data_IF_438478070650
#
_entry.id   IF_438478070650
#
_cell.length_a   1.000
_cell.length_b   1.000
_cell.length_c   1.000
_cell.angle_alpha   90.00
_cell.angle_beta   90.00
_cell.angle_gamma   90.00
#
_symmetry.space_group_name_H-M   'P 1'
#
loop_
_entity.id
_entity.type
_entity.pdbx_description
1 polymer ?
#
# COMPACT_ATOMS: atom_id res chain seq x y z
N UNK A 1 22.50 -10.48 -19.62
CA UNK A 1 22.71 -11.22 -18.52
C UNK A 1 21.95 -10.52 -17.76
N UNK A 2 20.48 -12.25 -17.21
CA UNK A 2 19.86 -11.55 -16.31
C UNK A 2 20.05 -11.70 -15.11
N UNK A 3 20.02 -10.16 -14.27
CA UNK A 3 20.79 -10.07 -12.78
C UNK A 3 19.41 -11.22 -12.00
N UNK A 4 20.12 -12.44 -11.86
CA UNK A 4 19.66 -13.38 -10.34
C UNK A 4 18.90 -12.33 -9.03
N UNK A 5 17.69 -12.30 -9.21
CA UNK A 5 17.24 -11.87 -8.03
C UNK A 5 18.20 -12.35 -6.75
N UNK A 6 18.26 -11.58 -6.04
CA UNK A 6 18.70 -12.08 -4.66
C UNK A 6 17.95 -12.87 -3.68
N UNK A 7 18.82 -14.13 -4.01
CA UNK A 7 18.61 -15.19 -3.01
C UNK A 7 17.85 -14.67 -1.78
N UNK A 8 16.61 -14.79 -1.32
CA UNK A 8 15.97 -14.19 0.02
C UNK A 8 17.17 -15.42 1.08
N UNK A 9 17.16 -14.70 1.58
CA UNK A 9 18.45 -15.42 2.64
C UNK A 9 17.31 -15.96 3.90
N UNK A 10 17.98 -16.92 4.58
CA UNK A 10 17.53 -17.71 5.46
C UNK A 10 17.07 -16.54 7.18
N UNK A 11 17.05 -17.60 7.91
CA UNK A 11 16.85 -16.82 9.06
C UNK A 11 17.85 -15.47 9.36
N UNK A 12 16.68 -14.43 9.78
CA UNK A 12 17.62 -13.19 9.96
C UNK A 12 19.17 -13.04 10.92
N UNK A 13 20.07 -12.70 10.35
CA UNK A 13 21.10 -12.93 11.04
C UNK A 13 21.89 -11.61 11.62
N UNK A 14 21.02 -10.49 11.31
CA UNK A 14 21.52 -8.95 12.11
C UNK A 14 20.10 -9.08 12.67
N UNK A 15 19.98 -7.89 13.79
CA UNK A 15 18.90 -7.60 14.86
C UNK A 15 17.94 -6.10 13.53
N UNK A 16 18.30 -5.62 12.27
CA UNK A 16 18.10 -4.56 11.64
C UNK A 16 17.71 -5.08 10.56
N UNK A 17 18.06 -6.88 10.08
CA UNK A 17 17.21 -7.11 8.86
C UNK A 17 15.86 -7.08 9.05
N UNK A 18 14.84 -7.09 7.69
CA UNK A 18 13.46 -7.44 7.33
C UNK A 18 13.43 -8.76 7.86
N UNK A 19 11.70 -8.69 8.40
CA UNK A 19 11.17 -10.02 8.66
C UNK A 19 11.22 -10.92 7.94
N UNK A 20 11.65 -11.87 8.26
CA UNK A 20 11.72 -13.26 7.17
C UNK A 20 10.41 -13.79 7.10
N UNK A 21 9.95 -14.17 6.16
CA UNK A 21 9.06 -15.50 5.65
C UNK A 21 8.23 -15.88 7.03
N UNK A 22 9.05 -16.51 7.62
CA UNK A 22 8.46 -17.55 8.84
C UNK A 22 8.33 -16.30 10.13
N UNK A 23 8.75 -16.00 10.27
CA UNK A 23 8.50 -14.54 11.23
C UNK A 23 7.13 -13.71 10.70
N UNK A 24 6.88 -13.57 9.73
CA UNK A 24 5.59 -12.40 9.23
C UNK A 24 4.73 -13.47 9.12
N UNK A 25 4.78 -15.34 8.95
CA UNK A 25 3.77 -16.18 9.53
C UNK A 25 3.39 -16.57 10.42
N UNK A 26 4.54 -16.44 11.33
CA UNK A 26 4.15 -16.74 12.84
C UNK A 26 3.52 -15.63 13.59
N UNK A 27 3.60 -14.07 13.22
CA UNK A 27 3.15 -13.10 13.84
C UNK A 27 1.52 -12.66 13.47
N UNK A 28 1.36 -13.16 11.63
CA UNK A 28 -0.14 -13.91 11.36
C UNK A 28 -0.78 -14.68 12.50
N UNK A 29 0.06 -15.83 11.94
CA UNK A 29 -0.35 -16.96 12.85
C UNK A 29 -1.10 -16.78 14.27
N UNK A 30 0.13 -16.37 15.05
CA UNK A 30 -0.76 -15.69 16.14
C UNK A 30 -1.71 -14.05 16.76
N UNK A 31 -1.77 -13.74 15.87
CA UNK A 31 -2.79 -12.93 15.69
C UNK A 31 -4.16 -13.70 15.38
N UNK A 32 -4.04 -14.23 13.94
CA UNK A 32 -5.17 -14.79 13.88
C UNK A 32 -5.89 -15.77 15.06
N UNK A 33 -5.11 -16.19 15.73
CA UNK A 33 -5.59 -17.38 16.70
C UNK A 33 -6.41 -16.43 17.98
N UNK A 34 -5.56 -14.86 17.87
CA UNK A 34 -6.48 -13.92 18.64
C UNK A 34 -7.66 -13.55 18.23
N UNK A 35 -7.54 -12.70 17.36
CA UNK A 35 -8.81 -11.82 16.82
C UNK A 35 -9.49 -13.00 15.52
N UNK A 36 -9.61 -14.35 15.32
CA UNK A 36 -10.14 -14.57 14.37
C UNK A 36 -9.88 -14.62 12.82
N UNK A 37 -10.04 -15.84 11.93
CA UNK A 37 -9.18 -15.92 11.29
C UNK A 37 -9.02 -14.82 9.48
N UNK A 38 -10.30 -14.80 10.17
CA UNK A 38 -11.55 -13.22 8.97
C UNK A 38 -10.24 -11.50 9.16
N UNK A 39 -9.27 -12.03 10.04
CA UNK A 39 -8.48 -10.21 10.31
C UNK A 39 -8.05 -10.28 9.33
N UNK A 40 -7.47 -8.65 8.50
CA UNK A 40 -7.21 -7.88 7.51
C UNK A 40 -6.06 -7.52 8.37
N UNK A 41 -4.59 -7.89 7.29
CA UNK A 41 -3.45 -7.30 8.13
C UNK A 41 -3.51 -6.59 6.65
N UNK A 42 -3.02 -4.93 7.01
CA UNK A 42 -2.58 -3.66 6.09
C UNK A 42 -0.96 -3.76 5.98
N UNK A 43 -0.24 -3.91 7.21
CA UNK A 43 1.04 -4.27 7.58
C UNK A 43 1.79 -4.49 8.39
N UNK A 44 3.31 -5.10 7.97
CA UNK A 44 3.88 -5.65 9.13
C UNK A 44 5.01 -5.31 9.22
N UNK A 45 5.93 -4.93 10.37
CA UNK A 45 7.37 -3.94 10.28
C UNK A 45 8.34 -4.51 11.16
N UNK A 46 9.25 -4.42 11.07
CA UNK A 46 10.48 -4.44 12.43
C UNK A 46 10.47 -3.69 13.24
N UNK A 47 10.07 -3.43 14.79
CA UNK A 47 10.60 -2.68 15.48
C UNK A 47 11.70 -2.92 15.80
N UNK A 48 12.68 -1.89 15.36
CA UNK A 48 13.70 -1.96 15.62
C UNK A 48 14.61 -1.54 17.11
N UNK A 49 15.03 -2.81 17.34
CA UNK A 49 15.89 -2.68 18.73
C UNK A 49 16.74 -1.09 18.97
N UNK A 50 16.84 -0.86 20.16
CA UNK A 50 17.36 0.43 20.41
C UNK A 50 18.86 0.30 19.83
N UNK A 51 19.64 1.84 19.72
CA UNK A 51 20.44 1.69 18.84
C UNK A 51 21.43 1.16 19.58
N UNK A 52 21.78 2.00 20.56
CA UNK A 52 23.20 1.36 21.85
C UNK A 52 22.84 -0.60 21.79
N UNK A 53 22.00 -0.93 21.82
CA UNK A 53 21.59 -2.43 21.75
C UNK A 53 22.40 -2.87 20.02
N UNK A 54 21.85 -2.62 19.35
CA UNK A 54 22.21 -2.82 17.75
C UNK A 54 24.16 -2.63 17.54
N UNK A 55 24.74 -1.37 18.44
CA UNK A 55 26.25 -1.38 17.99
C UNK A 55 26.89 -1.73 19.16
N UNK A 56 26.28 -2.33 20.54
CA UNK A 56 27.01 -3.38 21.27
C UNK A 56 26.70 -5.17 20.37
N UNK A 57 25.73 -5.55 20.18
CA UNK A 57 25.58 -6.92 19.00
C UNK A 57 26.78 -6.30 18.26
N UNK A 58 26.94 -5.26 17.13
CA UNK A 58 27.91 -5.17 15.91
C UNK A 58 29.40 -5.10 16.75
N UNK A 59 29.21 -5.04 17.88
CA UNK A 59 30.91 -4.95 18.20
C UNK A 59 31.18 -5.91 19.05
N UNK A 60 30.30 -7.43 19.48
CA UNK A 60 30.59 -8.51 19.99
C UNK A 60 30.78 -9.63 19.25
N UNK A 61 32.60 -10.28 19.24
CA UNK A 61 32.71 -11.02 18.25
C UNK A 61 32.13 -12.19 18.75
N UNK A 62 31.58 -12.82 19.10
CA UNK A 62 30.59 -13.84 19.38
C UNK A 62 29.07 -13.37 19.29
N UNK A 63 28.93 -13.06 18.00
CA UNK A 63 27.36 -12.27 17.56
C UNK A 63 26.48 -13.80 17.52
N UNK A 64 26.06 -13.98 18.31
CA UNK A 64 24.49 -15.28 17.73
C UNK A 64 23.14 -14.44 17.38
N UNK A 65 22.66 -14.91 16.21
CA UNK A 65 21.33 -14.43 15.81
C UNK A 65 20.25 -14.81 17.19
N UNK A 66 19.14 -13.74 16.35
CA UNK A 66 18.42 -13.48 18.00
C UNK A 66 18.64 -12.81 19.13
N UNK A 67 19.81 -12.52 19.52
CA UNK A 67 20.29 -12.62 20.51
C UNK A 67 19.30 -11.48 21.75
N UNK A 68 19.27 -10.23 21.08
CA UNK A 68 18.35 -9.05 21.13
C UNK A 68 16.64 -9.46 21.00
N UNK A 69 16.34 -10.42 20.80
CA UNK A 69 14.45 -10.99 20.45
C UNK A 69 13.90 -10.12 19.48
N UNK A 70 13.38 -10.53 19.23
CA UNK A 70 12.44 -10.44 17.66
C UNK A 70 11.13 -9.49 17.65
N UNK A 71 11.03 -8.03 17.38
CA UNK A 71 9.74 -7.86 18.07
C UNK A 71 9.22 -6.93 16.17
N UNK A 72 7.65 -7.55 15.93
CA UNK A 72 7.10 -6.99 14.93
C UNK A 72 6.14 -5.97 15.34
N UNK A 73 6.00 -4.79 14.36
CA UNK A 73 4.28 -3.48 14.17
C UNK A 73 4.08 -4.65 13.41
N UNK A 74 2.58 -4.98 14.00
CA UNK A 74 1.56 -5.24 12.91
C UNK A 74 -0.01 -4.41 12.94
N UNK A 75 -0.68 -3.87 11.94
CA UNK A 75 -1.54 -3.00 11.56
C UNK A 75 -2.11 -3.78 10.77
N UNK A 76 -3.67 -3.79 11.31
CA UNK A 76 -4.69 -4.85 10.46
C UNK A 76 -6.28 -3.82 10.88
N UNK A 77 -6.95 -4.96 10.50
CA UNK A 77 -8.23 -4.40 10.76
C UNK A 77 -9.32 -5.63 11.62
N UNK A 78 -9.21 -5.36 12.45
CA UNK A 78 -10.50 -5.91 13.12
C UNK A 78 -12.14 -6.38 12.72
N UNK A 79 -12.62 -7.61 11.89
CA UNK A 79 -13.57 -7.68 10.98
C UNK A 79 -14.81 -7.61 11.84
N UNK A 80 -14.52 -8.24 13.17
CA UNK A 80 -15.16 -8.32 14.01
C UNK A 80 -15.60 -7.54 14.68
N UNK A 81 -14.80 -7.01 15.44
CA UNK A 81 -14.89 -5.68 16.44
C UNK A 81 -15.67 -4.15 15.75
N UNK A 82 -15.00 -4.27 14.10
CA UNK A 82 -14.94 -3.50 13.23
C UNK A 82 -14.18 -2.12 13.47
N UNK A 83 -12.87 -2.71 14.12
CA UNK A 83 -11.77 -1.80 14.00
C UNK A 83 -10.65 -1.79 13.64
N UNK A 84 -9.72 -0.89 13.81
CA UNK A 84 -8.42 -0.95 13.06
C UNK A 84 -7.47 -1.19 14.45
N UNK A 85 -6.16 -1.98 14.60
CA UNK A 85 -5.66 -2.17 15.67
C UNK A 85 -4.02 -1.70 15.20
N UNK A 86 -3.31 -1.90 15.74
CA UNK A 86 -2.20 -1.96 16.20
C UNK A 86 -1.78 -2.82 16.89
N UNK A 87 -0.75 -3.92 16.71
CA UNK A 87 -0.08 -4.71 17.47
C UNK A 87 0.86 -5.20 17.58
N UNK A 88 1.65 -5.77 19.09
CA UNK A 88 3.01 -5.79 18.89
C UNK A 88 3.33 -7.40 18.99
N UNK A 89 4.33 -8.21 18.35
CA UNK A 89 4.13 -9.56 18.32
C UNK A 89 5.65 -9.76 18.65
N UNK A 90 6.03 -10.66 19.38
CA UNK A 90 7.58 -10.47 19.59
C UNK A 90 7.65 -12.23 19.21
N UNK A 91 8.04 -12.50 17.70
CA UNK A 91 8.14 -13.75 16.88
C UNK A 91 9.74 -14.56 17.30
N UNK A 92 10.56 -13.71 18.22
CA UNK A 92 11.35 -14.94 19.27
C UNK A 92 10.93 -15.69 20.09
N UNK A 93 10.01 -15.05 21.32
CA UNK A 93 9.13 -15.63 22.10
C UNK A 93 7.68 -16.35 21.65
N UNK A 94 7.49 -16.26 20.68
CA UNK A 94 6.03 -16.65 20.08
C UNK A 94 4.84 -16.19 20.56
N UNK A 95 4.64 -14.47 21.22
CA UNK A 95 3.87 -14.32 21.97
C UNK A 95 3.32 -13.00 21.23
N UNK A 96 2.16 -12.41 21.42
CA UNK A 96 1.40 -11.31 20.65
C UNK A 96 1.15 -10.24 22.34
N UNK A 97 2.44 -9.43 22.76
CA UNK A 97 3.03 -8.98 23.45
C UNK A 97 1.53 -7.51 23.83
N UNK A 98 0.91 -7.12 22.67
CA UNK A 98 -0.29 -5.90 22.96
C UNK A 98 -0.66 -5.32 21.52
N UNK A 99 -2.06 -5.96 22.03
CA UNK A 99 -3.19 -5.41 20.94
C UNK A 99 -4.06 -4.10 21.19
N UNK A 100 -3.40 -2.58 20.78
CA UNK A 100 -4.57 -1.61 20.54
C UNK A 100 -4.88 -1.04 19.48
N UNK A 101 -6.37 -0.72 19.82
CA UNK A 101 -7.51 -0.52 18.89
C UNK A 101 -7.52 1.04 18.66
N UNK A 102 -7.56 1.72 17.51
CA UNK A 102 -7.12 2.70 16.61
C UNK A 102 -8.94 3.37 17.19
N UNK A 103 -9.42 4.52 17.91
CA UNK A 103 -10.63 5.20 18.08
C UNK A 103 -10.76 6.29 16.87
N UNK A 104 -9.28 6.54 16.70
CA UNK A 104 -9.50 7.92 15.62
C UNK A 104 -8.37 7.39 13.93
N UNK A 105 -8.82 7.44 12.73
CA UNK A 105 -8.37 7.00 11.66
C UNK A 105 -8.05 5.32 11.55
N UNK A 106 -7.14 4.69 10.67
CA UNK A 106 -7.38 3.39 10.03
C UNK A 106 -6.34 2.93 9.69
N UNK A 107 -6.50 1.78 9.58
CA UNK A 107 -5.31 0.77 9.47
C UNK A 107 -4.69 1.27 7.98
N UNK A 108 -3.73 0.93 7.55
CA UNK A 108 -3.39 1.61 5.81
C UNK A 108 -3.97 0.80 4.52
N UNK A 109 -4.03 1.31 3.80
CA UNK A 109 -4.74 0.55 2.54
C UNK A 109 -3.85 -0.51 1.90
N UNK A 110 -4.18 -1.66 1.72
CA UNK A 110 -4.08 -3.01 1.12
C UNK A 110 -4.29 -3.19 -0.68
N UNK A 111 -3.75 -4.13 -1.23
CA UNK A 111 -4.23 -4.56 -2.68
C UNK A 111 -5.60 -5.29 -2.19
N UNK A 112 -5.94 -5.79 -1.54
CA UNK A 112 -7.45 -6.45 -1.52
C UNK A 112 -8.60 -5.39 -1.41
N UNK A 113 -8.21 -3.99 -0.67
CA UNK A 113 -9.23 -3.04 -0.40
C UNK A 113 -9.20 -2.33 -1.92
N UNK A 114 -8.28 -2.30 -2.53
CA UNK A 114 -8.12 -1.09 -4.02
C UNK A 114 -9.52 -2.14 -4.64
N UNK A 115 -9.21 -3.28 -5.01
CA UNK A 115 -10.18 -3.98 -6.21
C UNK A 115 -11.30 -4.44 -5.61
N UNK A 116 -11.85 -4.50 -3.60
CA UNK A 116 -12.82 -4.08 -3.36
C UNK A 116 -13.82 -2.67 -3.66
N UNK A 117 -12.67 -1.85 -3.58
CA UNK A 117 -13.22 -0.26 -3.49
C UNK A 117 -13.43 -0.23 -5.75
N UNK A 118 -12.20 -0.88 -6.30
CA UNK A 118 -13.17 -0.87 -8.06
C UNK A 118 -14.59 -1.56 -8.19
N UNK A 119 -14.60 -3.13 -7.61
CA UNK A 119 -15.49 -3.63 -7.58
C UNK A 119 -17.17 -2.94 -7.32
N UNK A 120 -16.86 -2.35 -6.06
CA UNK A 120 -18.46 -1.38 -5.63
C UNK A 120 -18.78 -0.44 -6.56
N UNK A 121 -17.51 0.53 -6.56
CA UNK A 121 -17.91 1.84 -7.82
C UNK A 121 -18.57 0.95 -9.27
N UNK A 122 -18.03 0.10 -9.97
CA UNK A 122 -18.41 -0.74 -11.06
C UNK A 122 -19.77 -1.31 -10.86
N UNK A 123 -20.33 -1.53 -9.48
CA UNK A 123 -21.62 -2.18 -9.67
C UNK A 123 -22.54 -1.10 -9.12
N UNK A 124 -22.16 -0.14 -8.64
CA UNK A 124 -22.81 0.59 -7.80
C UNK A 124 -24.09 1.26 -8.97
N UNK A 125 -25.49 1.78 -9.20
CA UNK A 125 -26.37 2.08 -9.77
C UNK A 125 -25.67 3.78 -10.28
N UNK A 126 -25.90 4.52 -9.37
CA UNK A 126 -25.76 6.09 -8.59
C UNK A 126 -24.16 6.06 -9.21
N UNK A 127 -23.34 5.59 -9.07
CA UNK A 127 -22.16 6.17 -9.84
C UNK A 127 -21.72 5.83 -11.50
N UNK A 128 -22.65 4.48 -11.39
CA UNK A 128 -22.45 4.25 -13.19
C UNK A 128 -23.57 5.44 -14.08
N UNK A 129 -24.37 5.86 -13.42
CA UNK A 129 -25.34 6.54 -13.72
C UNK A 129 -24.97 8.41 -14.12
N UNK A 130 -23.55 8.35 -13.01
CA UNK A 130 -22.94 9.49 -12.98
C UNK A 130 -22.00 9.43 -13.95
N UNK A 131 -21.11 8.27 -14.50
CA UNK A 131 -20.51 8.48 -15.16
C UNK A 131 -21.21 8.42 -16.65
N UNK A 132 -22.16 8.05 -17.29
CA UNK A 132 -23.18 8.12 -18.48
C UNK A 132 -23.57 9.58 -18.43
N UNK A 133 -24.15 10.32 -17.34
CA UNK A 133 -23.93 11.80 -17.76
C UNK A 133 -22.71 12.25 -17.93
N UNK A 134 -21.46 11.92 -18.20
CA UNK A 134 -20.62 12.12 -19.01
C UNK A 134 -19.79 11.70 -20.02
N UNK A 135 -21.07 10.91 -20.52
CA UNK A 135 -20.72 10.50 -21.68
C UNK A 135 -19.66 9.36 -22.08
N UNK A 136 -19.68 8.32 -20.74
CA UNK A 136 -19.16 6.83 -20.30
C UNK A 136 -19.99 5.84 -20.13
N UNK A 137 -20.87 5.47 -21.17
CA UNK A 137 -21.15 4.07 -21.60
C UNK A 137 -20.72 2.78 -20.69
N UNK A 138 -19.55 2.81 -21.23
CA UNK A 138 -18.81 1.16 -21.08
C UNK A 138 -17.91 1.86 -19.65
N UNK A 139 -18.29 0.95 -18.45
CA UNK A 139 -17.35 1.26 -17.44
C UNK A 139 -16.21 0.47 -17.17
N UNK A 140 -16.26 -0.40 -18.43
CA UNK A 140 -15.24 -1.48 -17.74
C UNK A 140 -13.99 -1.45 -17.80
N UNK A 141 -12.79 -0.52 -18.90
CA UNK A 141 -11.85 0.07 -18.76
C UNK A 141 -11.73 1.32 -18.10
N UNK A 142 -12.69 2.07 -17.53
CA UNK A 142 -12.29 2.72 -16.35
C UNK A 142 -11.44 2.56 -15.84
N UNK A 143 -10.61 3.28 -14.92
CA UNK A 143 -9.98 3.23 -13.91
C UNK A 143 -10.07 3.73 -12.79
N UNK A 144 -10.42 2.83 -11.70
CA UNK A 144 -10.33 3.99 -10.41
C UNK A 144 -9.44 4.04 -9.50
N UNK A 145 -9.21 5.13 -9.22
CA UNK A 145 -8.30 5.01 -8.04
C UNK A 145 -8.52 5.18 -6.41
N UNK A 146 -8.36 4.31 -5.38
CA UNK A 146 -8.83 3.89 -4.41
C UNK A 146 -8.32 5.32 -3.65
N UNK A 147 -8.65 6.51 -2.59
CA UNK A 147 -7.61 6.56 -2.03
C UNK A 147 -7.88 6.63 -0.55
N UNK A 148 -6.71 6.66 0.46
CA UNK A 148 -7.59 6.91 1.78
C UNK A 148 -7.66 8.28 2.16
N UNK A 149 -8.70 7.79 3.35
CA UNK A 149 -9.59 9.64 3.65
C UNK A 149 -8.78 10.28 4.44
N UNK A 150 -7.44 9.96 5.21
CA UNK A 150 -6.58 10.80 5.79
C UNK A 150 -7.45 11.37 6.78
N UNK A 151 -7.40 12.70 7.36
CA UNK A 151 -7.99 13.01 8.09
C UNK A 151 -9.71 12.89 8.26
N UNK A 152 -9.91 13.15 6.88
CA UNK A 152 -11.33 13.39 6.79
C UNK A 152 -12.29 11.79 6.51
N UNK A 153 -13.03 11.49 6.97
CA UNK A 153 -14.03 10.52 7.45
C UNK A 153 -15.15 10.82 6.80
N UNK A 154 -15.97 10.43 5.63
CA UNK A 154 -17.48 11.06 5.32
C UNK A 154 -18.46 10.70 6.63
N UNK A 155 -19.04 11.98 6.65
CA UNK A 155 -20.01 11.82 8.05
C UNK A 155 -21.11 10.30 7.92
N UNK A 156 -21.43 10.08 6.74
CA UNK A 156 -21.96 8.64 6.48
C UNK A 156 -21.87 7.59 6.51
N UNK A 157 -19.84 7.23 7.12
CA UNK A 157 -19.62 6.38 7.22
C UNK A 157 -19.73 6.15 8.90
N UNK A 158 -19.98 4.85 9.15
CA UNK A 158 -19.93 4.79 11.00
C UNK A 158 -18.26 4.69 11.54
N UNK A 159 -18.22 5.32 12.64
CA UNK A 159 -17.53 5.28 13.27
C UNK A 159 -16.67 3.34 13.13
N UNK A 160 -15.36 3.83 13.16
CA UNK A 160 -14.83 2.62 13.26
C UNK A 160 -14.87 2.17 11.68
N UNK A 161 -15.45 2.01 10.81
CA UNK A 161 -15.93 1.16 10.08
C UNK A 161 -14.27 1.83 9.00
N UNK A 162 -14.28 1.07 7.65
CA UNK A 162 -13.14 1.14 7.04
C UNK A 162 -13.54 2.04 5.42
N UNK A 163 -12.80 3.08 5.03
CA UNK A 163 -13.47 4.03 4.19
C UNK A 163 -12.47 4.77 3.22
N UNK A 164 -12.99 4.85 1.90
CA UNK A 164 -11.92 4.87 0.82
C UNK A 164 -12.53 6.55 0.24
N UNK A 165 -11.87 7.27 -0.15
CA UNK A 165 -12.62 7.89 -1.56
C UNK A 165 -11.85 7.36 -3.00
N UNK A 166 -12.86 7.50 -4.45
CA UNK A 166 -12.54 6.84 -5.04
C UNK A 166 -12.54 7.67 -6.16
N UNK A 167 -11.77 8.11 -7.13
CA UNK A 167 -11.55 9.15 -8.07
C UNK A 167 -11.17 8.23 -9.75
N UNK A 168 -12.01 8.66 -10.80
CA UNK A 168 -12.29 7.86 -11.90
C UNK A 168 -11.54 8.90 -13.10
N UNK A 169 -11.18 8.01 -13.93
CA UNK A 169 -10.40 8.32 -14.84
C UNK A 169 -10.98 7.15 -16.04
N UNK A 170 -10.91 8.24 -17.29
CA UNK A 170 -11.52 7.20 -18.57
C UNK A 170 -10.43 7.06 -19.00
N UNK A 171 -10.47 5.70 -19.49
CA UNK A 171 -9.91 4.79 -21.05
C UNK A 171 -10.25 4.80 -22.23
N UNK A 172 -9.30 4.48 -23.26
CA UNK A 172 -9.99 3.89 -24.04
C UNK A 172 -10.03 2.56 -24.17
N UNK A 173 -8.93 1.79 -23.82
CA UNK A 173 -8.57 0.21 -23.43
C UNK A 173 -7.08 0.29 -22.57
N UNK A 174 -7.20 -1.41 -21.96
CA UNK A 174 -6.73 -1.38 -20.83
C UNK A 174 -4.81 -0.59 -20.40
N UNK A 175 -4.66 -0.41 -21.75
CA UNK A 175 -3.30 0.00 -22.31
C UNK A 175 -3.10 1.69 -22.62
N UNK A 176 -3.95 2.02 -22.68
CA UNK A 176 -4.53 3.61 -22.28
C UNK A 176 -3.93 4.00 -20.91
N UNK A 177 -3.50 5.00 -20.90
CA UNK A 177 -3.23 5.96 -19.29
C UNK A 177 -4.48 6.60 -18.64
N UNK A 178 -5.12 6.42 -18.02
CA UNK A 178 -6.26 6.75 -18.14
C UNK A 178 -6.13 8.07 -16.96
N UNK A 179 -4.85 8.77 -16.57
CA UNK A 179 -4.30 9.98 -15.47
C UNK A 179 -4.18 10.99 -16.57
N UNK A 180 -4.99 10.92 -18.00
CA UNK A 180 -4.91 11.96 -19.12
C UNK A 180 -6.27 12.55 -19.35
N UNK A 181 -7.67 11.85 -18.75
CA UNK A 181 -8.65 11.96 -19.06
C UNK A 181 -9.64 11.88 -17.72
N UNK A 182 -9.01 12.62 -16.33
CA UNK A 182 -9.58 12.99 -15.35
C UNK A 182 -11.26 13.13 -15.26
N UNK A 183 -11.97 11.98 -14.70
CA UNK A 183 -13.51 12.39 -13.97
C UNK A 183 -13.44 13.88 -13.53
N UNK A 184 -13.48 14.84 -13.82
CA UNK A 184 -13.69 15.73 -12.89
C UNK A 184 -15.00 15.80 -11.77
N UNK A 185 -15.12 16.49 -10.66
CA UNK A 185 -16.32 16.80 -10.22
C UNK A 185 -17.31 15.47 -9.54
N UNK A 186 -16.61 14.61 -9.46
CA UNK A 186 -17.03 13.02 -9.20
C UNK A 186 -16.24 12.29 -8.25
N UNK A 187 -16.53 11.77 -6.69
CA UNK A 187 -15.68 11.39 -5.86
C UNK A 187 -16.89 10.34 -4.83
N UNK A 188 -16.54 9.06 -5.44
CA UNK A 188 -17.35 8.30 -4.23
C UNK A 188 -16.36 7.96 -3.04
N UNK A 189 -17.71 8.19 -1.93
CA UNK A 189 -16.87 7.74 -0.80
C UNK A 189 -17.39 6.49 -0.31
N UNK A 190 -16.69 5.65 0.01
CA UNK A 190 -16.81 3.97 -0.24
C UNK A 190 -16.23 3.54 1.14
N UNK A 191 -18.00 3.26 1.74
CA UNK A 191 -17.80 2.41 3.21
C UNK A 191 -17.42 1.15 2.40
N UNK A 192 -15.75 0.21 2.97
CA UNK A 192 -15.79 -1.07 2.92
C UNK A 192 -15.93 -1.45 3.37
N UNK A 193 -16.58 -1.66 4.78
CA UNK A 193 -17.04 -2.56 5.94
C UNK A 193 -18.60 -3.22 5.92
N UNK A 194 -19.14 -1.84 5.21
CA UNK A 194 -20.69 -2.37 4.85
C UNK A 194 -20.40 -2.47 2.92
N UNK A 195 -19.65 -2.86 1.84
CA UNK A 195 -19.58 -2.82 1.09
C UNK A 195 -20.10 -2.00 0.25
N UNK A 196 -20.56 -0.83 0.04
CA UNK A 196 -21.04 0.41 -0.61
C UNK A 196 -20.76 1.76 -0.58
N UNK A 197 -21.24 2.32 -2.09
CA UNK A 197 -20.75 3.73 -2.14
C UNK A 197 -22.07 4.77 -1.16
N UNK A 198 -21.27 5.38 0.32
CA UNK A 198 -21.87 6.13 0.82
C UNK A 198 -22.83 7.64 1.09
N UNK A 199 -21.89 8.47 -0.25
CA UNK A 199 -21.64 9.09 -0.62
C UNK A 199 -20.99 9.62 -2.25
N UNK A 200 -22.10 9.97 -3.10
CA UNK A 200 -21.67 10.40 -4.32
C UNK A 200 -21.55 11.58 -4.43
N UNK A 201 -19.88 12.22 -4.01
CA UNK A 201 -19.98 13.62 -4.49
C UNK A 201 -20.13 13.97 -6.32
N UNK A 202 -21.00 14.70 -6.65
CA UNK A 202 -21.11 14.81 -7.56
C UNK A 202 -21.15 16.50 -8.16
N UNK A 203 -19.98 17.67 -8.54
CA UNK A 203 -20.54 18.66 -8.50
C UNK A 203 -21.19 19.12 -9.88
N UNK A 204 -21.90 18.48 -10.98
CA UNK A 204 -21.79 18.75 -12.13
C UNK A 204 -21.22 18.08 -13.28
N UNK A 205 -21.30 18.03 -14.06
CA UNK A 205 -20.63 17.45 -15.61
C UNK A 205 -19.40 18.37 -16.34
N UNK A 206 -18.64 18.25 -15.92
CA UNK A 206 -17.29 18.77 -16.90
C UNK A 206 -16.79 17.72 -18.20
N UNK A 207 -16.64 18.31 -19.36
CA UNK A 207 -16.53 17.43 -20.14
C UNK A 207 -14.68 16.92 -20.14
N UNK A 208 -14.54 15.70 -20.50
CA UNK A 208 -13.66 14.49 -20.69
C UNK A 208 -12.89 15.36 -21.60
N UNK A 209 -11.29 15.89 -21.07
CA UNK A 209 -10.08 15.74 -22.25
C UNK A 209 -10.70 15.08 -23.20
N UNK A 210 -10.29 16.10 -24.81
CA UNK A 210 -10.26 14.93 -26.05
C UNK A 210 -9.25 13.75 -26.11
N UNK A 211 -7.90 13.99 -25.63
CA UNK A 211 -6.47 12.98 -26.22
C UNK A 211 -6.66 12.57 -25.03
N UNK A 212 -6.33 11.22 -25.80
CA UNK A 212 -5.61 9.70 -24.88
C UNK A 212 -4.50 10.00 -24.33
N UNK A 213 -4.14 8.79 -23.21
CA UNK A 213 -3.05 8.75 -22.70
C UNK A 213 -1.49 7.71 -23.28
N UNK A 214 -1.77 7.40 -24.57
CA UNK A 214 -1.32 6.58 -25.20
C UNK A 214 0.31 7.70 -25.75
N UNK A 215 1.22 7.30 -24.61
CA UNK A 215 2.75 8.01 -24.34
C UNK A 215 3.65 7.24 -25.25
N UNK A 216 3.32 6.07 -25.68
CA UNK A 216 4.18 5.05 -26.29
C UNK A 216 4.68 6.07 -28.10
N UNK A 217 6.04 5.31 -27.55
CA UNK A 217 6.72 5.59 -29.16
C UNK A 217 5.82 5.64 -30.34
N UNK A 218 5.72 4.50 -30.49
CA UNK A 218 4.09 4.09 -31.60
C UNK A 218 3.18 4.88 -31.99
N UNK A 219 2.99 5.59 -30.78
CA UNK A 219 1.38 6.16 -30.92
C UNK A 219 1.88 7.61 -30.68
N UNK A 220 2.98 8.60 -30.52
CA UNK A 220 3.35 9.84 -30.66
C UNK A 220 3.63 10.02 -32.65
N UNK A 221 3.05 11.25 -32.98
CA UNK A 221 3.04 11.58 -34.23
C UNK A 221 4.91 11.98 -34.56
N UNK A 222 5.57 11.83 -33.66
CA UNK A 222 7.02 12.75 -33.90
C UNK A 222 7.63 12.54 -32.27
N UNK A 223 8.90 11.47 -32.12
CA UNK A 223 9.75 11.45 -30.90
C UNK A 223 10.42 13.01 -31.27
N UNK A 224 10.79 13.57 -30.12
CA UNK A 224 12.39 14.72 -29.98
C UNK A 224 13.33 13.37 -30.58
N UNK A 225 14.29 14.42 -30.78
CA UNK A 225 15.83 13.89 -31.07
C UNK A 225 16.79 13.53 -29.41
N UNK A 226 16.96 12.27 -29.36
CA UNK A 226 17.37 11.69 -28.05
C UNK A 226 18.79 12.64 -27.46
N UNK A 227 18.95 13.04 -26.31
CA UNK A 227 19.32 13.98 -25.78
C UNK A 227 21.22 13.59 -25.87
N UNK A 228 21.90 13.89 -25.58
CA UNK A 228 23.48 13.51 -25.80
C UNK A 228 23.73 12.45 -24.45
N UNK A 229 24.56 11.25 -24.85
CA UNK A 229 24.96 10.63 -23.54
C UNK A 229 25.00 11.51 -22.41
N UNK A 230 24.81 11.27 -21.16
CA UNK A 230 25.04 11.69 -19.50
C UNK A 230 25.85 10.60 -19.20
N UNK A 231 27.71 11.12 -19.13
CA UNK A 231 28.26 10.16 -18.22
C UNK A 231 28.34 10.84 -16.68
N UNK A 232 28.30 10.41 -15.75
CA UNK A 232 28.76 10.37 -14.69
C UNK A 232 29.89 9.46 -13.88
N UNK A 233 31.00 10.14 -13.68
CA UNK A 233 32.04 9.27 -13.28
C UNK A 233 32.91 9.60 -12.10
N UNK A 234 33.66 8.69 -11.25
CA UNK A 234 34.23 8.65 -9.66
C UNK A 234 35.63 8.37 -10.03
N UNK A 235 36.19 9.01 -10.87
CA UNK A 235 37.91 8.43 -11.02
C UNK A 235 38.85 7.81 -10.22
N UNK A 236 38.34 8.31 -9.25
CA UNK A 236 39.39 7.70 -7.73
C UNK A 236 38.11 6.63 -7.10
N UNK A 237 37.09 6.57 -7.40
CA UNK A 237 36.26 4.94 -7.13
C UNK A 237 35.13 6.06 -6.06
N UNK A 238 34.37 5.18 -5.73
CA UNK A 238 33.32 5.59 -4.40
C UNK A 238 33.74 6.17 -3.64
N UNK A 239 32.86 7.77 -2.64
CA UNK A 239 33.67 7.89 -1.66
C UNK A 239 32.43 7.50 -0.28
N UNK A 240 32.40 6.34 -0.64
CA UNK A 240 31.89 5.84 0.66
C UNK A 240 31.91 4.25 0.16
N UNK A 241 31.82 3.74 1.36
CA UNK A 241 32.18 1.98 1.58
C UNK A 241 30.75 1.48 1.94
N UNK A 242 30.77 0.09 1.64
CA UNK A 242 29.66 -0.37 2.35
C UNK A 242 30.36 -1.67 3.15
N UNK A 243 29.46 -1.76 4.09
CA UNK A 243 30.79 -2.61 5.10
C UNK A 243 29.31 -3.86 5.53
N UNK A 244 29.20 -4.73 5.52
CA UNK A 244 27.87 -4.97 6.06
C UNK A 244 26.63 -4.03 5.77
N UNK A 245 25.82 -3.82 7.24
CA UNK A 245 24.64 -2.57 7.04
C UNK A 245 25.27 -1.67 6.88
N UNK A 246 26.82 -1.46 7.15
CA UNK A 246 26.69 0.11 7.49
C UNK A 246 27.32 0.40 5.96
N UNK A 247 26.62 2.10 5.59
CA UNK A 247 27.48 2.71 5.06
C UNK A 247 28.30 3.86 5.22
N UNK A 248 29.82 4.36 5.04
CA UNK A 248 30.48 4.80 5.58
C UNK A 248 30.89 6.13 4.56
#
# INVERSE_FOLDING_TARGET
MAEQAPEFMGPSDHPLDPPSREEIAAAGSLLKKRLGDEVIFASLALIEPPKRQVIEFESNAQKTPNQLGRMVCVQGYDTVKKQSFVATVDVTANVVTEIRYISEGQAPLNFPDVVRVITICKTDEGWQNAMRARGVEDVTDVQIDPWPTGGYIHPNVPEGHRAMRAISFVREDKFDNGYARPVQGLIAHVDLTDEKIVFLEDHGVVDLPPEHGRYQPEHQPSLREAPRPISITQPEGTSFKVDGHAIK
#
